data_IF_956208648971
#
_entry.id   IF_956208648971
#
_cell.length_a   1.000
_cell.length_b   1.000
_cell.length_c   1.000
_cell.angle_alpha   90.00
_cell.angle_beta   90.00
_cell.angle_gamma   90.00
#
_symmetry.space_group_name_H-M   'P 1'
#
loop_
_entity.id
_entity.type
_entity.pdbx_description
1 polymer ?
#
# COMPACT_ATOMS: atom_id res chain seq x y z
N UNK A 1 -23.68 9.05 32.78
CA UNK A 1 -23.39 10.17 32.30
C UNK A 1 -21.96 9.54 31.75
N UNK A 2 -21.38 9.29 30.77
CA UNK A 2 -20.64 8.99 30.45
C UNK A 2 -20.05 9.40 29.22
N UNK A 3 -18.48 10.23 30.07
CA UNK A 3 -17.98 11.41 29.18
C UNK A 3 -17.75 10.95 27.80
N UNK A 4 -17.73 11.61 26.53
CA UNK A 4 -17.65 11.31 25.16
C UNK A 4 -15.86 11.71 25.04
N UNK A 5 -15.04 11.13 24.63
CA UNK A 5 -13.75 11.81 24.73
C UNK A 5 -14.03 12.55 23.19
N UNK A 6 -13.32 13.95 23.94
CA UNK A 6 -12.95 15.27 23.34
C UNK A 6 -12.68 14.48 22.02
N UNK A 7 -12.73 14.93 20.68
CA UNK A 7 -11.90 15.03 19.67
C UNK A 7 -10.61 15.82 19.59
N UNK A 8 -9.36 14.43 19.46
CA UNK A 8 -7.92 14.56 19.12
C UNK A 8 -7.53 15.89 18.35
N UNK A 9 -6.76 16.82 19.17
CA UNK A 9 -6.37 18.39 17.73
C UNK A 9 -4.99 17.24 16.75
N UNK A 10 -4.89 17.87 15.61
CA UNK A 10 -4.36 16.84 14.39
C UNK A 10 -3.11 17.10 15.40
N UNK A 11 -2.34 15.86 15.30
CA UNK A 11 -1.07 15.56 15.97
C UNK A 11 0.03 16.18 14.73
N UNK A 12 0.97 16.94 15.72
CA UNK A 12 1.83 18.21 15.17
C UNK A 12 2.63 17.29 13.87
N UNK A 13 2.76 15.94 14.87
CA UNK A 13 3.86 14.91 14.13
C UNK A 13 4.27 14.66 13.31
N UNK A 14 2.38 14.87 12.16
CA UNK A 14 2.79 14.59 10.32
C UNK A 14 2.67 13.27 10.39
N UNK A 15 2.37 12.01 11.25
CA UNK A 15 2.14 10.65 11.41
C UNK A 15 0.60 10.75 10.56
N UNK A 16 0.96 9.67 9.45
CA UNK A 16 -0.57 9.86 8.57
C UNK A 16 -0.40 8.24 9.20
N UNK A 17 0.05 7.46 9.73
CA UNK A 17 -0.14 5.62 9.96
C UNK A 17 0.33 5.88 11.16
N UNK A 18 -0.15 5.17 12.69
CA UNK A 18 0.90 5.04 13.64
C UNK A 18 -0.13 3.15 14.07
N UNK A 19 0.76 2.45 14.30
CA UNK A 19 0.85 1.42 14.74
C UNK A 19 1.40 0.92 15.91
N UNK A 20 0.50 0.12 16.61
CA UNK A 20 0.95 0.05 18.48
C UNK A 20 0.95 -0.93 19.10
N UNK A 21 2.13 -2.44 19.25
CA UNK A 21 1.98 -3.49 19.29
C UNK A 21 0.90 -4.18 18.48
N UNK A 22 0.72 -4.09 17.27
CA UNK A 22 -0.45 -5.02 16.09
C UNK A 22 0.31 -6.60 16.64
N UNK A 23 -1.04 -7.21 16.75
CA UNK A 23 -0.80 -8.32 16.90
C UNK A 23 -2.28 -9.57 16.32
N UNK A 24 -1.47 -9.95 15.57
CA UNK A 24 -3.11 -11.14 14.35
C UNK A 24 -2.95 -12.51 14.39
N UNK A 25 -3.55 -12.81 14.74
CA UNK A 25 -3.36 -14.72 14.92
C UNK A 25 -4.47 -14.87 14.01
N UNK A 26 -4.68 -15.96 13.31
CA UNK A 26 -5.32 -16.91 12.32
C UNK A 26 -5.41 -17.92 12.61
N UNK A 27 -6.58 -18.68 13.14
CA UNK A 27 -6.82 -20.11 13.49
C UNK A 27 -5.74 -20.69 14.58
N UNK A 28 -5.12 -20.22 15.33
CA UNK A 28 -4.56 -20.55 16.53
C UNK A 28 -2.85 -19.91 15.65
N UNK A 29 -2.55 -19.47 14.75
CA UNK A 29 -1.42 -19.21 14.23
C UNK A 29 -1.11 -17.71 14.63
N UNK A 30 0.34 -17.09 15.25
CA UNK A 30 0.77 -15.92 15.75
C UNK A 30 1.15 -15.45 14.15
N UNK A 31 0.59 -14.65 13.56
CA UNK A 31 1.03 -14.02 12.26
C UNK A 31 1.94 -12.80 12.52
N UNK A 32 1.43 -12.22 13.23
CA UNK A 32 2.24 -10.97 13.95
C UNK A 32 2.12 -10.85 15.08
N UNK A 33 3.20 -10.52 16.22
CA UNK A 33 4.00 -10.77 17.35
C UNK A 33 4.39 -9.45 18.00
N UNK A 34 3.36 -8.19 18.06
CA UNK A 34 3.86 -6.82 18.50
C UNK A 34 4.36 -6.13 17.75
N UNK A 35 3.81 -5.97 16.45
CA UNK A 35 4.87 -4.83 15.42
C UNK A 35 4.18 -2.89 15.93
N UNK A 36 5.22 -2.48 15.97
CA UNK A 36 4.95 -1.14 16.46
C UNK A 36 5.68 -0.52 14.69
N UNK A 37 5.01 0.97 14.48
CA UNK A 37 5.80 1.57 13.66
C UNK A 37 4.95 3.00 13.28
N UNK A 38 5.35 3.81 12.10
CA UNK A 38 4.74 4.60 12.04
C UNK A 38 5.43 5.43 10.48
N UNK A 39 3.72 5.81 9.99
CA UNK A 39 4.27 6.36 8.50
C UNK A 39 4.36 7.63 8.62
N UNK A 40 4.78 8.80 8.16
CA UNK A 40 5.00 10.33 7.84
C UNK A 40 4.38 10.63 6.54
N UNK A 41 3.56 11.78 6.83
CA UNK A 41 3.35 12.58 5.64
C UNK A 41 4.61 12.69 4.59
N UNK A 42 4.53 12.46 3.34
CA UNK A 42 5.88 12.31 2.22
C UNK A 42 6.85 11.70 2.46
N UNK A 43 6.57 10.65 3.29
CA UNK A 43 7.75 9.25 3.52
C UNK A 43 6.91 8.30 2.29
N UNK A 44 7.85 7.34 2.02
CA UNK A 44 7.79 6.33 1.28
C UNK A 44 7.98 5.37 2.51
N UNK A 45 7.57 4.27 3.26
CA UNK A 45 7.88 3.70 3.98
C UNK A 45 7.98 1.87 3.78
N UNK A 46 8.95 1.04 3.49
CA UNK A 46 9.27 -0.07 2.96
C UNK A 46 9.22 -1.15 3.93
N UNK A 47 8.22 -2.00 4.07
CA UNK A 47 8.38 -3.47 5.13
C UNK A 47 8.73 -4.15 4.35
N UNK A 48 9.97 -4.95 4.59
CA UNK A 48 10.52 -5.88 3.93
C UNK A 48 10.12 -7.24 4.70
N UNK A 49 10.44 -8.41 3.99
CA UNK A 49 10.42 -9.34 4.66
C UNK A 49 9.97 -11.03 4.29
N UNK A 50 10.47 -11.94 4.40
CA UNK A 50 10.35 -12.73 3.30
C UNK A 50 8.85 -13.63 3.22
N UNK A 51 8.61 -14.43 2.84
CA UNK A 51 6.99 -14.85 2.33
C UNK A 51 6.57 -15.29 3.76
N UNK A 52 5.08 -14.90 3.53
CA UNK A 52 4.68 -15.79 5.78
C UNK A 52 5.04 -14.31 6.82
N UNK A 53 5.78 -13.85 6.15
CA UNK A 53 6.44 -12.70 7.06
C UNK A 53 5.42 -12.00 7.91
N UNK A 54 4.24 -12.03 7.25
CA UNK A 54 3.18 -11.30 7.94
C UNK A 54 2.67 -9.36 7.21
N UNK A 55 3.66 -9.53 6.12
CA UNK A 55 3.58 -7.97 5.74
C UNK A 55 2.21 -7.66 4.73
N UNK A 56 1.44 -8.49 4.09
CA UNK A 56 0.49 -8.06 3.69
C UNK A 56 -0.75 -8.22 4.75
N UNK A 57 -0.32 -8.60 6.07
CA UNK A 57 -1.43 -8.86 6.66
C UNK A 57 -1.47 -7.34 7.58
N UNK A 58 0.49 -6.83 8.00
CA UNK A 58 0.12 -5.82 8.13
C UNK A 58 -0.66 -4.27 7.54
N UNK A 59 -0.37 -4.52 6.04
CA UNK A 59 -0.57 -3.99 4.93
C UNK A 59 -2.64 -3.75 5.24
N UNK A 60 -2.92 -5.37 5.03
CA UNK A 60 -4.06 -4.89 5.70
C UNK A 60 -4.70 -4.47 7.02
N UNK A 61 -4.08 -4.64 7.66
CA UNK A 61 -4.45 -4.13 9.27
C UNK A 61 -4.76 -2.66 8.68
N UNK A 62 -3.36 -1.88 8.15
CA UNK A 62 -3.67 -0.34 7.84
C UNK A 62 -4.79 -0.28 7.11
N UNK A 63 -5.16 -0.79 6.26
CA UNK A 63 -6.18 -0.59 5.36
C UNK A 63 -7.72 -0.75 5.80
N UNK A 64 -7.61 -0.97 7.19
CA UNK A 64 -9.03 -1.39 8.07
C UNK A 64 -9.57 -2.55 7.05
N UNK A 65 -8.78 -3.75 6.02
CA UNK A 65 -9.50 -4.89 5.58
C UNK A 65 -9.64 -5.74 6.22
N UNK A 66 -8.74 -5.98 7.75
CA UNK A 66 -9.14 -7.52 8.48
C UNK A 66 -8.39 -6.15 10.26
N UNK A 67 -9.56 -6.78 11.42
CA UNK A 67 -8.82 -6.13 12.59
C UNK A 67 -7.89 -6.99 13.17
N UNK A 68 -6.95 -6.09 14.25
CA UNK A 68 -5.48 -6.51 15.03
C UNK A 68 -6.76 -7.59 15.77
N UNK A 69 -5.78 -8.85 16.23
CA UNK A 69 -6.47 -9.86 17.73
C UNK A 69 -5.80 -8.88 18.96
N UNK A 70 -4.83 -7.59 18.60
CA UNK A 70 -4.33 -6.89 19.82
C UNK A 70 -3.71 -6.13 19.27
N UNK A 71 -3.08 -5.12 19.93
CA UNK A 71 -2.70 -3.83 19.64
C UNK A 71 -3.91 -2.90 19.05
N UNK A 72 -3.08 -1.54 18.22
CA UNK A 72 -3.88 -0.19 17.75
C UNK A 72 -3.63 0.32 16.44
N UNK A 73 -4.31 0.85 15.32
CA UNK A 73 -3.91 1.18 14.55
C UNK A 73 -4.64 2.67 14.54
N UNK A 74 -3.96 3.47 14.00
CA UNK A 74 -4.47 4.99 13.42
C UNK A 74 -4.13 5.50 11.97
N UNK A 75 -4.68 5.63 11.37
CA UNK A 75 -5.02 6.10 10.27
C UNK A 75 -5.64 7.32 10.24
N UNK A 76 -5.03 8.69 9.50
CA UNK A 76 -5.51 9.87 9.33
C UNK A 76 -5.85 10.52 10.54
N UNK A 77 -5.29 10.54 11.69
CA UNK A 77 -6.06 10.87 13.03
C UNK A 77 -6.87 10.04 13.68
N UNK A 78 -7.52 9.07 12.96
CA UNK A 78 -8.33 7.79 13.35
C UNK A 78 -7.46 6.42 14.04
N UNK A 79 -8.41 6.18 15.30
CA UNK A 79 -8.26 4.74 15.71
C UNK A 79 -9.27 4.01 14.54
N UNK A 80 -8.75 2.89 14.11
CA UNK A 80 -9.72 2.67 13.24
C UNK A 80 -10.14 0.78 13.46
N UNK A 81 -9.19 0.16 14.85
CA UNK A 81 -9.43 -1.23 15.12
C UNK A 81 -10.97 -1.58 15.70
N UNK A 82 -11.99 -0.34 16.27
CA UNK A 82 -13.08 -0.37 16.48
C UNK A 82 -13.74 -0.29 15.80
N UNK A 83 -13.71 0.23 14.72
CA UNK A 83 -14.92 1.03 13.59
C UNK A 83 -15.49 0.17 12.93
N UNK A 84 -17.05 0.30 12.70
CA UNK A 84 -17.70 -0.37 11.75
C UNK A 84 -17.17 0.40 10.03
N UNK A 85 -18.01 -0.62 9.13
CA UNK A 85 -17.79 -0.50 7.89
C UNK A 85 -18.07 0.52 7.83
N UNK A 86 -19.35 1.48 8.07
CA UNK A 86 -19.28 2.55 7.58
C UNK A 86 -18.56 3.61 7.73
N UNK A 87 -17.54 3.58 8.91
CA UNK A 87 -16.97 4.39 9.51
C UNK A 87 -15.77 4.42 8.92
N UNK A 88 -15.42 3.36 8.53
CA UNK A 88 -14.19 2.90 7.87
C UNK A 88 -13.87 3.73 6.26
N UNK A 89 -15.46 3.11 5.27
CA UNK A 89 -15.53 4.02 4.19
C UNK A 89 -14.66 5.23 3.82
N UNK A 90 -15.27 6.63 4.79
CA UNK A 90 -14.22 7.78 4.57
C UNK A 90 -12.81 7.48 5.00
N UNK A 91 -12.32 6.78 5.33
CA UNK A 91 -10.88 6.64 5.91
C UNK A 91 -10.57 6.03 4.16
N UNK A 92 -11.35 4.84 3.79
CA UNK A 92 -10.26 3.72 2.93
C UNK A 92 -10.88 4.75 1.98
N UNK A 93 -11.52 6.10 1.38
CA UNK A 93 -11.65 6.79 0.14
C UNK A 93 -10.12 7.59 0.16
N UNK A 94 -9.38 7.89 0.89
CA UNK A 94 -8.39 8.35 1.27
C UNK A 94 -7.07 7.94 0.52
N UNK A 95 -7.12 6.04 0.60
CA UNK A 95 -6.39 5.37 0.31
C UNK A 95 -6.51 4.60 -1.14
N UNK A 96 -5.44 4.80 -1.66
CA UNK A 96 -5.23 3.70 -3.01
C UNK A 96 -4.78 2.62 -2.57
N UNK A 97 -5.45 1.07 -2.73
CA UNK A 97 -4.82 -0.29 -2.52
C UNK A 97 -3.94 -0.66 -3.95
N UNK A 98 -2.75 -0.92 -3.72
CA UNK A 98 -2.42 -2.15 -5.40
C UNK A 98 -2.32 -3.26 -4.74
N UNK A 99 -2.83 -4.46 -4.87
CA UNK A 99 -2.94 -5.44 -4.94
C UNK A 99 -2.19 -6.02 -5.65
N UNK A 100 -1.29 -7.34 -5.09
CA UNK A 100 -0.16 -7.98 -5.72
C UNK A 100 -0.78 -8.48 -6.61
N UNK A 101 -2.01 -9.09 -7.33
CA UNK A 101 -1.97 -9.50 -8.52
C UNK A 101 -2.48 -8.33 -9.23
N UNK A 102 -2.77 -7.22 -9.00
CA UNK A 102 -3.25 -5.82 -9.54
C UNK A 102 -5.35 -5.78 -9.24
N UNK A 103 -5.63 -7.38 -9.11
CA UNK A 103 -7.13 -7.27 -8.88
C UNK A 103 -8.10 -6.85 -9.89
N UNK A 104 -7.71 -6.84 -10.67
CA UNK A 104 -8.05 -5.97 -12.35
C UNK A 104 -10.05 -7.39 -11.93
N UNK A 105 -11.16 -7.11 -12.20
CA UNK A 105 -12.38 -7.52 -12.56
C UNK A 105 -11.94 -8.04 -14.28
N UNK A 106 -11.83 -9.92 -14.11
CA UNK A 106 -11.49 -9.84 -15.67
C UNK A 106 -12.59 -9.91 -16.48
N UNK A 107 -13.56 -9.43 -16.26
CA UNK A 107 -15.01 -9.31 -17.14
C UNK A 107 -14.94 -7.75 -17.45
N UNK A 108 -14.59 -6.53 -17.01
CA UNK A 108 -14.03 -5.13 -16.94
C UNK A 108 -13.36 -4.97 -18.28
N UNK A 109 -13.45 -3.83 -19.17
CA UNK A 109 -12.27 -3.46 -19.71
C UNK A 109 -11.64 -2.65 -18.81
N UNK A 110 -10.35 -2.16 -19.61
CA UNK A 110 -9.28 -1.31 -18.52
C UNK A 110 -10.10 0.02 -17.97
N UNK A 111 -10.95 0.41 -19.03
CA UNK A 111 -11.62 1.80 -18.58
C UNK A 111 -13.03 1.45 -17.69
N UNK A 112 -13.34 0.66 -17.57
CA UNK A 112 -14.02 0.29 -16.44
C UNK A 112 -13.42 -0.21 -14.99
N UNK A 113 -12.22 -0.85 -15.17
CA UNK A 113 -11.72 -1.33 -14.24
C UNK A 113 -11.28 -0.10 -13.56
N UNK A 114 -10.87 1.24 -13.93
CA UNK A 114 -9.94 2.15 -13.51
C UNK A 114 -11.09 2.96 -13.19
N UNK A 115 -11.88 3.27 -14.00
CA UNK A 115 -13.68 4.14 -13.94
C UNK A 115 -14.41 3.58 -12.44
N UNK A 116 -14.66 2.33 -12.40
CA UNK A 116 -15.14 1.31 -11.13
C UNK A 116 -15.60 2.14 -9.64
N UNK A 117 -13.67 2.92 -9.17
CA UNK A 117 -14.39 3.43 -7.90
C UNK A 117 -15.15 4.90 -7.98
N UNK A 118 -14.58 5.55 -9.23
CA UNK A 118 -15.75 6.88 -9.21
C UNK A 118 -16.72 6.51 -9.32
N UNK A 119 -17.43 5.52 -10.03
CA UNK A 119 -18.99 5.54 -9.91
C UNK A 119 -19.71 4.63 -8.76
N UNK A 120 -18.56 3.89 -7.86
CA UNK A 120 -19.54 3.91 -6.70
C UNK A 120 -19.33 4.75 -5.59
N UNK A 121 -18.52 5.94 -5.87
CA UNK A 121 -18.28 6.72 -5.26
C UNK A 121 -18.39 8.00 -4.93
N UNK A 122 -18.73 8.61 -6.33
CA UNK A 122 -19.35 10.09 -6.61
C UNK A 122 -20.59 9.72 -7.74
N UNK A 123 -21.13 11.00 -7.97
CA UNK A 123 -21.78 11.57 -8.79
C UNK A 123 -21.71 11.96 -10.20
N UNK A 124 -20.14 12.03 -10.20
CA UNK A 124 -19.87 12.72 -11.78
C UNK A 124 -20.41 12.12 -13.08
N UNK A 125 -20.56 12.68 -13.99
CA UNK A 125 -21.20 12.28 -15.07
C UNK A 125 -19.62 11.53 -15.66
N UNK A 126 -20.34 10.24 -16.41
CA UNK A 126 -19.15 9.41 -17.74
C UNK A 126 -18.35 10.30 -18.00
N UNK A 127 -18.98 11.84 -19.19
CA UNK A 127 -17.72 12.05 -19.75
C UNK A 127 -16.06 13.12 -18.53
N UNK A 128 -17.04 13.17 -17.21
CA UNK A 128 -15.96 13.25 -16.49
C UNK A 128 -15.28 12.62 -16.08
N UNK A 129 -15.86 11.47 -15.72
CA UNK A 129 -14.91 10.17 -15.63
C UNK A 129 -14.26 9.62 -16.51
N UNK A 130 -14.62 9.13 -17.61
CA UNK A 130 -13.98 9.37 -19.29
C UNK A 130 -12.29 9.92 -18.84
N UNK A 131 -12.58 11.14 -18.89
CA UNK A 131 -11.38 12.23 -19.39
C UNK A 131 -10.50 11.65 -17.55
N UNK A 132 -10.86 11.91 -16.75
CA UNK A 132 -9.89 11.48 -15.24
C UNK A 132 -9.50 9.79 -15.35
N UNK A 133 -10.06 8.99 -16.11
CA UNK A 133 -10.01 7.85 -16.53
C UNK A 133 -8.65 7.82 -17.59
N UNK A 134 -8.83 8.61 -18.53
CA UNK A 134 -7.49 9.13 -19.54
C UNK A 134 -6.25 9.55 -19.05
N UNK A 135 -6.33 10.24 -18.41
CA UNK A 135 -5.51 11.30 -17.06
C UNK A 135 -4.75 10.05 -16.74
N UNK A 136 -5.42 9.40 -15.54
CA UNK A 136 -4.84 8.34 -14.84
C UNK A 136 -3.88 7.20 -15.22
N UNK A 137 -4.52 6.97 -16.60
CA UNK A 137 -3.75 6.03 -17.22
C UNK A 137 -2.57 6.57 -17.80
N UNK A 138 -2.04 7.65 -18.52
CA UNK A 138 -1.57 8.59 -18.61
C UNK A 138 -0.58 8.87 -17.95
N UNK A 139 -0.86 8.54 -16.64
CA UNK A 139 -0.11 9.27 -15.19
C UNK A 139 0.73 8.10 -14.95
N UNK A 140 0.46 6.61 -15.38
CA UNK A 140 0.86 5.19 -15.60
C UNK A 140 1.66 5.08 -16.85
N UNK A 141 1.72 5.92 -18.05
CA UNK A 141 2.45 5.25 -19.35
C UNK A 141 1.84 4.65 -20.26
N UNK A 142 0.02 4.52 -19.77
CA UNK A 142 -0.53 3.96 -20.82
C UNK A 142 -1.32 5.19 -21.25
N UNK A 143 -1.55 4.70 -23.40
CA UNK A 143 -2.44 5.72 -23.69
C UNK A 143 -3.69 5.14 -24.22
N UNK A 144 -4.47 5.91 -24.85
CA UNK A 144 -5.99 5.86 -24.75
C UNK A 144 -6.27 4.41 -25.50
N UNK A 145 -5.37 3.77 -26.29
CA UNK A 145 -4.95 2.14 -26.60
C UNK A 145 -5.76 1.54 -26.23
N UNK A 146 -5.55 1.10 -25.04
CA UNK A 146 -5.11 0.39 -23.71
C UNK A 146 -6.98 -0.09 -23.13
N UNK A 147 -8.11 0.94 -23.48
CA UNK A 147 -9.39 1.45 -22.77
C UNK A 147 -10.34 0.43 -23.40
N UNK A 148 -9.97 -0.31 -24.20
CA UNK A 148 -11.25 -1.43 -24.78
C UNK A 148 -10.68 -2.29 -24.25
N UNK A 149 -9.33 -2.49 -23.54
CA UNK A 149 -8.95 -3.96 -23.75
C UNK A 149 -9.36 -4.84 -22.45
N UNK A 150 -9.54 -5.66 -22.30
CA UNK A 150 -9.61 -6.90 -21.19
C UNK A 150 -8.63 -7.18 -20.45
N UNK A 151 -8.38 -7.19 -18.97
CA UNK A 151 -6.95 -7.65 -18.32
C UNK A 151 -6.50 -9.17 -18.93
N UNK A 152 -6.87 -9.70 -19.51
CA UNK A 152 -6.38 -11.08 -20.37
C UNK A 152 -5.31 -10.71 -21.62
N UNK A 153 -5.86 -9.62 -22.04
CA UNK A 153 -4.74 -8.64 -23.24
C UNK A 153 -3.95 -8.42 -23.25
N UNK A 154 -3.40 -7.86 -21.58
CA UNK A 154 -2.32 -6.82 -21.03
C UNK A 154 -1.32 -7.76 -20.91
N UNK A 155 -0.19 -7.43 -21.22
CA UNK A 155 0.83 -7.94 -20.53
C UNK A 155 1.06 -7.77 -18.68
N UNK A 156 1.70 -8.58 -17.98
CA UNK A 156 2.11 -8.51 -16.89
C UNK A 156 2.49 -6.72 -15.99
N UNK A 157 3.15 -6.41 -16.75
CA UNK A 157 3.59 -5.23 -16.64
C UNK A 157 2.34 -3.63 -16.67
N UNK A 158 1.71 -4.29 -18.02
CA UNK A 158 0.23 -3.39 -18.35
C UNK A 158 -0.59 -3.53 -17.09
N UNK A 159 -1.25 -4.86 -17.11
CA UNK A 159 -2.12 -4.99 -15.71
C UNK A 159 -1.46 -3.88 -14.29
N UNK A 160 -0.07 -4.56 -13.58
CA UNK A 160 0.18 -3.45 -12.63
C UNK A 160 -0.20 -2.20 -12.82
N UNK A 161 0.20 -1.83 -14.21
CA UNK A 161 0.53 -0.19 -14.16
C UNK A 161 -1.59 -0.13 -14.35
N UNK A 162 -2.30 -0.50 -14.75
CA UNK A 162 -3.84 -0.19 -14.56
C UNK A 162 -4.27 -0.84 -13.56
N UNK A 163 -3.82 -1.50 -12.42
CA UNK A 163 -4.11 -1.94 -11.05
C UNK A 163 -3.37 -0.53 -10.57
N UNK A 164 -2.52 0.53 -10.68
CA UNK A 164 -2.04 1.71 -10.26
C UNK A 164 -2.85 2.52 -10.57
N UNK A 165 -3.01 2.89 -11.76
CA UNK A 165 -4.30 3.56 -12.59
C UNK A 165 -5.53 3.62 -11.40
N UNK A 166 -6.14 2.80 -10.94
CA UNK A 166 -7.27 2.48 -10.43
C UNK A 166 -7.59 2.95 -9.28
N UNK A 167 -5.87 2.84 -8.27
CA UNK A 167 -5.62 3.07 -7.31
C UNK A 167 -5.50 4.62 -7.02
N UNK A 168 -4.94 5.29 -8.33
CA UNK A 168 -4.97 6.51 -8.14
C UNK A 168 -6.20 7.70 -8.28
N UNK A 169 -6.90 6.94 -9.18
CA UNK A 169 -8.06 7.87 -9.96
C UNK A 169 -9.18 8.57 -9.01
N UNK A 170 -9.23 7.92 -7.42
CA UNK A 170 -9.43 8.69 -6.52
C UNK A 170 -9.07 9.79 -5.76
N UNK A 171 -7.59 9.68 -6.26
CA UNK A 171 -6.77 11.26 -5.58
C UNK A 171 -6.36 10.92 -4.13
N UNK A 172 -5.96 10.07 -3.86
CA UNK A 172 -5.59 9.36 -2.59
C UNK A 172 -4.68 10.20 -1.72
N UNK A 173 -5.09 10.34 -0.68
CA UNK A 173 -3.92 10.52 0.27
C UNK A 173 -2.53 9.80 0.68
N UNK A 174 -2.85 8.47 1.15
CA UNK A 174 -1.89 7.71 0.78
C UNK A 174 -2.11 6.57 0.06
N UNK A 175 -1.00 5.96 -0.19
CA UNK A 175 -0.92 4.57 -1.36
C UNK A 175 -0.55 3.34 -0.48
N UNK A 176 -0.91 1.98 -0.70
CA UNK A 176 -0.72 0.89 -0.15
C UNK A 176 -0.36 0.16 -1.01
N UNK A 177 1.23 0.02 -1.37
CA UNK A 177 1.63 -1.36 -2.69
C UNK A 177 1.53 -2.22 -1.68
N UNK A 178 0.94 -3.51 -2.04
CA UNK A 178 1.25 -5.14 -2.22
C UNK A 178 2.14 -5.88 -2.90
N UNK A 179 3.47 -6.09 -2.46
CA UNK A 179 4.52 -6.81 -3.91
C UNK A 179 4.22 -6.08 -5.35
N UNK A 180 4.37 -4.91 -5.21
CA UNK A 180 4.48 -4.14 -7.03
C UNK A 180 4.98 -5.14 -8.34
N UNK A 181 6.01 -5.38 -7.65
CA UNK A 181 7.35 -5.87 -8.48
C UNK A 181 7.15 -7.64 -8.42
N UNK A 182 6.39 -8.27 -8.17
CA UNK A 182 6.11 -9.61 -8.04
C UNK A 182 5.85 -10.47 -9.26
N UNK A 183 6.46 -11.17 -9.89
CA UNK A 183 6.25 -11.62 -11.23
C UNK A 183 6.47 -10.93 -12.53
N UNK A 184 6.75 -9.56 -12.21
CA UNK A 184 7.50 -8.92 -13.45
C UNK A 184 8.97 -9.65 -13.47
N UNK A 185 9.38 -8.97 -15.13
CA UNK A 185 10.52 -9.01 -15.19
C UNK A 185 11.24 -7.77 -14.96
N UNK A 186 13.28 -7.99 -15.05
CA UNK A 186 13.85 -6.90 -14.75
C UNK A 186 13.42 -5.74 -14.68
N UNK A 187 13.08 -5.55 -16.04
CA UNK A 187 12.19 -4.29 -16.59
C UNK A 187 11.55 -3.61 -16.45
N UNK A 188 10.17 -4.29 -16.27
CA UNK A 188 8.86 -3.96 -15.49
C UNK A 188 8.99 -3.60 -14.41
N UNK A 189 9.67 -4.54 -13.59
CA UNK A 189 9.92 -4.15 -12.24
C UNK A 189 10.85 -2.62 -12.18
N UNK A 190 11.39 -2.44 -12.84
CA UNK A 190 12.39 -0.93 -12.60
C UNK A 190 11.30 -0.11 -13.00
N UNK A 191 10.22 -0.01 -14.07
CA UNK A 191 9.46 0.66 -14.63
C UNK A 191 7.95 0.73 -13.66
N UNK A 192 8.14 -0.02 -13.04
CA UNK A 192 7.08 0.30 -11.58
C UNK A 192 7.79 0.83 -10.63
N UNK A 193 8.91 0.73 -10.22
CA UNK A 193 9.66 1.59 -9.35
C UNK A 193 9.69 3.01 -10.07
N UNK A 194 10.09 3.26 -10.69
CA UNK A 194 10.25 4.47 -11.49
C UNK A 194 8.89 5.36 -11.07
N UNK A 195 7.86 4.29 -11.33
CA UNK A 195 6.75 5.26 -11.74
C UNK A 195 5.94 5.93 -10.22
N UNK A 196 6.72 4.44 -8.91
CA UNK A 196 6.41 4.50 -7.37
C UNK A 196 6.82 5.97 -7.47
N UNK A 197 8.06 6.21 -7.90
CA UNK A 197 9.01 7.58 -7.49
C UNK A 197 8.24 8.24 -7.91
N UNK A 198 7.98 8.66 -8.72
CA UNK A 198 7.15 9.82 -9.99
C UNK A 198 6.02 10.15 -9.11
N UNK A 199 5.05 9.08 -8.64
CA UNK A 199 3.56 9.23 -7.98
C UNK A 199 3.95 10.23 -6.77
N UNK A 200 5.07 10.18 -6.18
CA UNK A 200 5.00 10.78 -4.89
C UNK A 200 5.86 12.19 -5.12
N UNK A 201 6.02 13.01 -6.37
CA UNK A 201 6.26 14.56 -6.34
C UNK A 201 5.37 14.97 -7.15
N UNK A 202 4.38 14.49 -7.54
CA UNK A 202 3.40 15.04 -7.71
C UNK A 202 1.71 14.51 -7.61
N UNK A 203 1.44 13.44 -7.09
CA UNK A 203 0.38 12.91 -6.88
C UNK A 203 -0.31 12.40 -5.68
N UNK A 204 0.47 11.60 -5.07
CA UNK A 204 0.72 11.23 -4.23
C UNK A 204 1.77 11.33 -3.15
N UNK A 205 1.95 11.92 -1.49
CA UNK A 205 3.46 12.25 -0.95
C UNK A 205 3.55 10.96 -0.50
N UNK A 206 2.49 10.15 0.37
CA UNK A 206 2.66 9.47 1.08
C UNK A 206 2.49 7.96 0.61
N UNK A 207 3.32 6.50 1.14
CA UNK A 207 3.55 4.89 0.59
C UNK A 207 3.53 4.52 1.71
N UNK A 208 3.30 3.61 1.74
CA UNK A 208 3.43 2.04 2.50
C UNK A 208 3.79 1.04 1.57
N UNK A 209 4.90 0.37 1.34
CA UNK A 209 5.27 -0.93 0.31
C UNK A 209 5.26 -2.09 0.80
N UNK A 210 4.51 -2.63 0.85
CA UNK A 210 4.98 -4.11 1.78
C UNK A 210 6.13 -5.44 0.09
N UNK A 211 7.13 -5.71 0.71
CA UNK A 211 8.01 -6.16 -0.51
C UNK A 211 9.22 -7.15 -0.06
N UNK A 212 9.57 -8.58 -0.63
CA UNK A 212 11.13 -8.70 -0.69
C UNK A 212 11.69 -8.50 -1.30
N UNK A 213 11.24 -7.32 -2.42
CA UNK A 213 12.21 -6.68 -3.57
C UNK A 213 13.55 -5.63 -2.88
N UNK A 214 14.59 -6.06 -3.13
CA UNK A 214 15.64 -5.25 -2.77
C UNK A 214 15.93 -4.10 -3.13
N UNK A 215 15.87 -4.35 -4.66
CA UNK A 215 16.09 -2.88 -5.68
C UNK A 215 14.92 -2.11 -5.91
N UNK A 216 13.87 -2.68 -5.27
CA UNK A 216 12.84 -1.79 -5.22
C UNK A 216 12.68 -1.11 -4.25
N UNK A 217 13.18 -1.74 -2.61
CA UNK A 217 13.42 -0.76 -1.36
C UNK A 217 14.53 0.26 -1.60
N UNK A 218 16.00 -0.48 -2.50
CA UNK A 218 16.57 0.66 -2.84
C UNK A 218 16.29 2.30 -3.56
N UNK A 219 15.00 1.81 -4.36
CA UNK A 219 14.95 2.78 -5.44
C UNK A 219 14.01 3.77 -4.78
N UNK A 220 12.85 3.07 -3.64
CA UNK A 220 11.53 4.00 -3.46
C UNK A 220 11.43 4.26 -2.03
N UNK A 221 12.72 3.48 -1.17
CA UNK A 221 12.05 3.74 0.38
C UNK A 221 12.72 4.89 1.24
N UNK A 222 12.64 5.59 1.54
CA UNK A 222 13.09 6.48 2.95
C UNK A 222 13.41 5.83 4.01
N UNK A 223 12.06 5.00 4.45
CA UNK A 223 12.47 4.27 5.60
C UNK A 223 12.58 2.99 5.32
N UNK A 224 12.78 1.94 6.16
CA UNK A 224 12.67 0.44 5.66
C UNK A 224 12.32 0.05 7.58
N UNK A 225 11.50 -0.98 7.08
CA UNK A 225 11.01 -1.96 8.49
C UNK A 225 11.50 -3.70 7.93
N UNK A 226 12.31 -3.93 8.38
CA UNK A 226 12.78 -5.43 8.56
C UNK A 226 11.78 -6.83 9.26
N UNK A 227 10.72 -7.37 8.60
CA UNK A 227 9.86 -7.84 9.71
C UNK A 227 10.10 -9.43 9.28
N UNK A 228 10.37 -10.44 10.07
CA UNK A 228 11.13 -11.66 10.58
C UNK A 228 10.29 -12.22 11.54
N UNK A 229 9.60 -13.26 11.18
CA UNK A 229 9.15 -14.21 12.32
C UNK A 229 7.33 -13.47 13.12
N UNK A 230 7.36 -12.42 12.25
CA UNK A 230 5.77 -11.56 12.73
C UNK A 230 6.27 -10.32 13.48
N UNK A 231 7.65 -10.18 13.98
CA UNK A 231 8.15 -9.13 14.23
C UNK A 231 9.14 -8.13 13.63
N UNK A 232 9.43 -6.75 14.17
CA UNK A 232 10.17 -6.15 13.24
C UNK A 232 11.84 -6.64 13.78
N UNK A 233 12.76 -6.74 13.24
CA UNK A 233 13.95 -7.07 13.42
C UNK A 233 15.07 -5.32 13.13
N UNK A 234 14.14 -4.44 12.40
CA UNK A 234 15.19 -3.75 11.99
C UNK A 234 13.97 -2.43 11.70
N UNK A 235 14.03 -1.51 12.16
CA UNK A 235 13.03 -0.26 11.61
C UNK A 235 14.28 1.17 11.69
N UNK A 236 14.32 1.70 10.46
CA UNK A 236 15.04 2.95 10.65
C UNK A 236 15.20 3.49 8.92
N UNK A 237 15.84 4.43 9.15
CA UNK A 237 16.73 5.17 7.57
C UNK A 237 17.20 4.18 6.93
N UNK A 238 16.68 3.91 5.18
CA UNK A 238 16.64 3.09 4.29
C UNK A 238 18.43 2.29 4.67
N UNK A 239 19.31 3.81 4.72
CA UNK A 239 20.72 3.39 4.59
C UNK A 239 21.21 2.80 5.29
N UNK A 240 20.75 2.99 6.78
CA UNK A 240 21.29 2.73 7.85
C UNK A 240 20.59 1.27 8.50
N UNK A 241 19.41 0.51 8.19
CA UNK A 241 18.93 -0.53 8.08
C UNK A 241 19.22 -1.53 6.97
N UNK A 242 19.65 -0.76 5.77
CA UNK A 242 20.70 -1.88 4.43
C UNK A 242 22.14 -2.53 4.92
N UNK A 243 22.75 -1.16 5.62
CA UNK A 243 23.76 -1.44 6.12
C UNK A 243 24.26 -2.06 7.81
N UNK A 244 22.63 -3.00 8.33
CA UNK A 244 23.04 -2.96 9.73
C UNK A 244 23.62 -4.46 10.03
N UNK A 245 24.39 -4.24 10.68
CA UNK A 245 24.62 -5.95 11.44
C UNK A 245 24.09 -6.51 12.23
N UNK A 246 23.08 -6.40 11.89
CA UNK A 246 21.88 -7.16 13.00
C UNK A 246 21.66 -8.59 12.22
N UNK A 247 22.40 -9.58 12.90
CA UNK A 247 22.45 -10.74 12.26
C UNK A 247 21.27 -11.52 11.37
N UNK A 248 19.75 -11.26 11.90
CA UNK A 248 18.72 -11.48 11.03
C UNK A 248 18.45 -10.50 9.79
N UNK A 249 18.93 -9.62 9.62
CA UNK A 249 18.68 -8.57 9.14
C UNK A 249 19.34 -8.93 7.94
N UNK A 250 21.10 -9.07 7.89
CA UNK A 250 21.86 -9.77 7.34
C UNK A 250 21.40 -10.83 6.57
N UNK A 251 21.19 -12.16 6.99
CA UNK A 251 20.67 -13.26 6.62
C UNK A 251 19.51 -13.47 5.21
N UNK A 252 18.66 -12.18 5.84
CA UNK A 252 17.17 -11.37 4.77
C UNK A 252 18.15 -10.68 3.92
N UNK A 253 18.70 -10.12 3.87
CA UNK A 253 19.63 -9.31 2.81
C UNK A 253 20.46 -10.66 2.12
N UNK A 254 21.09 -11.01 2.17
CA UNK A 254 22.19 -11.94 1.83
C UNK A 254 21.09 -13.07 0.73
N UNK A 255 19.76 -13.26 1.27
CA UNK A 255 19.03 -14.17 0.76
C UNK A 255 19.12 -15.66 1.45
N UNK A 256 19.62 -15.79 2.60
CA UNK A 256 19.60 -16.88 3.65
C UNK A 256 18.26 -17.58 4.66
N UNK A 257 17.31 -16.10 4.70
CA UNK A 257 16.45 -16.10 5.60
C UNK A 257 15.49 -16.75 4.51
N UNK A 258 14.41 -17.75 5.29
CA UNK A 258 13.30 -18.01 4.22
C UNK A 258 12.16 -17.66 5.44
#
# INVERSE_FOLDING_TARGET
MREQPRPSTPTETGEVVEAIDLRKRFEGHEVLRGVSFNARRGETLVIMGGSGSGKTVTLRLVAGLIRPSSGRVRVFDRWIEDLGEEALLPIRRRMGYVFQGAALFDSLTVHENVAYPLREHTSLREAAIHDRVVQSLSMVGLGPEVLELLPSELSGGMRKRVGIARALIGEPAMLLFDEPTAGLDPTNSRLVAELIVRLRGGVCDTAIVVTHDLELTRTVADRVAVLIDGQFAALGRRDEVLASDHPAVQAFLAGEAR
#
